data_IF_077349650190
#
_entry.id   IF_077349650190
#
_cell.length_a   1.000
_cell.length_b   1.000
_cell.length_c   1.000
_cell.angle_alpha   90.00
_cell.angle_beta   90.00
_cell.angle_gamma   90.00
#
_symmetry.space_group_name_H-M   'P 1'
#
loop_
_entity.id
_entity.type
_entity.pdbx_description
1 polymer ?
#
# COMPACT_ATOMS: atom_id res chain seq x y z
N UNK A 1 9.53 -15.51 8.40
CA UNK A 1 9.47 -14.50 7.20
C UNK A 1 9.01 -13.08 7.71
N UNK A 2 9.99 -12.06 8.19
CA UNK A 2 9.83 -10.54 8.80
C UNK A 2 9.48 -9.51 7.78
N UNK A 3 8.26 -8.98 8.08
CA UNK A 3 8.65 -7.57 7.44
C UNK A 3 8.67 -6.04 8.06
N UNK A 4 9.43 -5.44 8.13
CA UNK A 4 9.84 -4.43 9.17
C UNK A 4 9.11 -2.64 8.32
N UNK A 5 7.91 -2.44 9.31
CA UNK A 5 7.25 -1.49 8.23
C UNK A 5 7.17 -0.04 9.67
N UNK A 6 7.88 1.16 8.79
CA UNK A 6 7.66 2.47 9.77
C UNK A 6 6.45 2.98 10.57
N UNK A 7 6.37 3.08 11.37
CA UNK A 7 4.93 3.59 12.04
C UNK A 7 4.11 4.58 11.67
N UNK A 8 4.99 5.69 11.07
CA UNK A 8 4.42 6.96 10.02
C UNK A 8 4.26 6.17 8.43
N UNK A 9 4.89 5.27 8.03
CA UNK A 9 4.16 4.84 6.98
C UNK A 9 3.02 3.67 7.03
N UNK A 10 2.65 3.28 8.21
CA UNK A 10 1.79 2.71 8.95
C UNK A 10 0.43 3.54 8.55
N UNK A 11 0.39 4.86 10.01
CA UNK A 11 -0.16 5.71 9.82
C UNK A 11 -0.61 6.50 8.07
N UNK A 12 0.23 6.51 7.06
CA UNK A 12 -0.23 6.86 6.28
C UNK A 12 -0.87 5.66 4.95
N UNK A 13 -0.95 4.38 5.49
CA UNK A 13 -1.40 3.34 4.88
C UNK A 13 -2.89 3.46 5.38
N UNK A 14 -3.37 3.38 7.17
CA UNK A 14 -4.51 3.27 6.98
C UNK A 14 -5.09 4.72 7.02
N UNK A 15 -4.52 6.01 6.80
CA UNK A 15 -5.18 7.30 6.43
C UNK A 15 -5.87 7.13 5.10
N UNK A 16 -4.97 6.50 4.03
CA UNK A 16 -5.03 6.31 2.43
C UNK A 16 -6.97 5.60 2.37
N UNK A 17 -6.55 4.25 3.33
CA UNK A 17 -7.66 3.58 3.16
C UNK A 17 -9.15 3.89 3.94
N UNK A 18 -9.02 4.33 5.20
CA UNK A 18 -10.12 5.98 5.91
C UNK A 18 -10.75 6.57 4.74
N UNK A 19 -9.54 7.66 3.96
CA UNK A 19 -10.10 8.21 2.43
C UNK A 19 -10.71 8.02 1.53
N UNK A 20 -10.22 6.53 1.50
CA UNK A 20 -10.94 6.15 0.07
C UNK A 20 -12.84 5.43 0.13
N UNK A 21 -13.01 5.41 1.44
CA UNK A 21 -14.05 4.26 2.17
C UNK A 21 -15.65 4.94 0.99
N UNK A 22 -16.33 4.38 0.25
CA UNK A 22 -16.84 3.02 0.76
C UNK A 22 -15.86 2.23 -0.40
N UNK A 23 -14.87 2.94 -0.92
CA UNK A 23 -14.08 1.97 -2.24
C UNK A 23 -12.66 1.02 -1.30
N UNK A 24 -12.32 0.19 -2.43
CA UNK A 24 -10.54 -0.49 -2.12
C UNK A 24 -9.96 0.77 -2.04
N UNK A 25 -8.59 0.77 -1.42
CA UNK A 25 -7.52 1.56 -1.70
C UNK A 25 -6.32 0.90 -1.94
N UNK A 26 -5.98 0.55 -2.72
CA UNK A 26 -4.60 -0.04 -2.85
C UNK A 26 -3.13 1.25 -3.09
N UNK A 27 -1.91 0.25 -3.38
CA UNK A 27 -0.61 0.71 -3.02
C UNK A 27 0.12 -0.33 -3.44
N UNK A 28 1.26 0.39 -3.49
CA UNK A 28 2.77 -0.05 -3.90
C UNK A 28 3.67 -0.02 -2.23
N UNK A 29 4.31 -0.87 -2.47
CA UNK A 29 5.45 -0.94 -1.17
C UNK A 29 6.52 -1.64 -1.50
N UNK A 30 8.01 -0.58 -1.81
CA UNK A 30 9.40 -0.93 -2.20
C UNK A 30 10.21 -0.86 -0.81
N UNK A 31 11.48 -2.09 -1.32
CA UNK A 31 12.45 -1.72 -0.22
C UNK A 31 13.13 -3.20 -0.43
N UNK A 32 13.75 -3.78 0.23
CA UNK A 32 14.98 -4.37 0.33
C UNK A 32 13.97 -5.95 0.56
N UNK A 33 14.94 -6.79 0.64
CA UNK A 33 14.68 -7.84 1.08
C UNK A 33 16.24 -8.72 1.30
N UNK A 34 16.72 -9.54 2.36
CA UNK A 34 17.86 -9.60 3.10
C UNK A 34 17.74 -10.11 4.08
N UNK A 35 18.34 -11.86 4.10
CA UNK A 35 17.96 -12.97 5.44
C UNK A 35 17.28 -13.28 5.76
N UNK A 36 15.71 -13.04 4.72
CA UNK A 36 14.74 -13.89 5.48
C UNK A 36 13.70 -12.53 6.34
N UNK A 37 14.33 -11.20 6.22
CA UNK A 37 14.01 -9.95 6.19
C UNK A 37 13.36 -8.66 5.43
N UNK A 38 12.07 -8.65 5.21
CA UNK A 38 11.79 -7.32 3.96
C UNK A 38 11.59 -6.47 4.71
N UNK A 39 12.53 -5.17 4.13
CA UNK A 39 11.77 -3.78 5.10
C UNK A 39 11.35 -2.80 4.10
N UNK A 40 10.40 -2.31 4.50
CA UNK A 40 9.71 -1.06 3.93
C UNK A 40 10.37 -0.01 3.74
N UNK A 41 10.90 0.29 2.65
CA UNK A 41 11.75 1.62 2.30
C UNK A 41 10.85 2.95 1.84
N UNK A 42 9.53 2.70 1.03
CA UNK A 42 8.76 3.76 0.06
C UNK A 42 7.27 3.09 0.35
N UNK A 43 6.88 3.68 0.69
CA UNK A 43 5.42 2.98 0.31
C UNK A 43 4.37 4.37 -0.84
N UNK A 44 4.00 3.50 -2.01
CA UNK A 44 3.26 4.34 -3.07
C UNK A 44 1.36 4.65 -2.60
N UNK A 45 0.59 5.74 -2.81
CA UNK A 45 -0.88 5.21 -2.02
C UNK A 45 -1.08 5.67 -3.62
N UNK A 46 -1.78 4.47 -4.29
CA UNK A 46 -2.28 4.11 -5.54
C UNK A 46 -3.73 4.47 -5.53
N UNK A 47 -4.47 5.18 -6.61
CA UNK A 47 -5.79 5.30 -6.34
C UNK A 47 -6.45 3.95 -7.38
N UNK A 48 -7.64 3.69 -6.76
CA UNK A 48 -8.35 1.95 -7.55
C UNK A 48 -8.86 2.96 -8.80
N UNK A 49 -8.56 2.72 -9.50
CA UNK A 49 -9.53 3.17 -11.40
C UNK A 49 -10.57 2.25 -11.19
N UNK A 50 -11.18 1.06 -10.56
CA UNK A 50 -12.43 0.43 -11.01
C UNK A 50 -13.10 1.13 -10.02
N UNK A 51 -12.82 1.83 -8.79
CA UNK A 51 -13.89 2.51 -7.42
C UNK A 51 -14.35 1.36 -6.87
N UNK A 52 -13.66 0.35 -7.03
CA UNK A 52 -15.04 -0.96 -6.58
C UNK A 52 -14.47 -1.14 -4.98
N UNK A 53 -15.35 -1.48 -4.28
CA UNK A 53 -15.56 -1.64 -2.68
C UNK A 53 -14.49 -3.00 -2.51
N UNK A 54 -14.36 -3.81 -3.39
CA UNK A 54 -13.65 -5.29 -3.23
C UNK A 54 -12.62 -5.74 -4.20
N UNK A 55 -12.79 -5.26 -5.40
CA UNK A 55 -11.33 -5.37 -5.85
C UNK A 55 -10.45 -4.56 -6.14
N UNK A 56 -9.70 -4.32 -7.06
CA UNK A 56 -8.72 -3.32 -7.04
C UNK A 56 -8.13 -3.79 -8.54
N UNK A 57 -7.74 -2.52 -8.80
CA UNK A 57 -6.54 -2.47 -10.21
C UNK A 57 -5.45 -1.97 -9.74
N UNK A 58 -4.60 -1.92 -10.76
CA UNK A 58 -3.55 -1.37 -10.54
C UNK A 58 -3.32 -1.10 -11.94
N UNK A 59 -3.44 0.72 -12.59
CA UNK A 59 -3.28 1.31 -13.51
C UNK A 59 -1.22 1.29 -14.04
N UNK A 60 -1.26 0.64 -15.00
CA UNK A 60 0.30 0.15 -15.27
C UNK A 60 0.98 1.16 -15.41
N UNK A 61 0.55 2.41 -15.42
CA UNK A 61 0.95 3.66 -15.73
C UNK A 61 1.09 4.37 -14.54
N UNK A 62 1.02 4.05 -13.26
CA UNK A 62 1.17 4.44 -11.67
C UNK A 62 1.90 3.28 -11.63
#
# INVERSE_FOLDING_TARGET
>A
MTVRLRKSDYGRIVGHAKAGLPNESCGLIAGTAQGGVKTVEKVYLLSNPDQSPEHFSVDPRE
#
